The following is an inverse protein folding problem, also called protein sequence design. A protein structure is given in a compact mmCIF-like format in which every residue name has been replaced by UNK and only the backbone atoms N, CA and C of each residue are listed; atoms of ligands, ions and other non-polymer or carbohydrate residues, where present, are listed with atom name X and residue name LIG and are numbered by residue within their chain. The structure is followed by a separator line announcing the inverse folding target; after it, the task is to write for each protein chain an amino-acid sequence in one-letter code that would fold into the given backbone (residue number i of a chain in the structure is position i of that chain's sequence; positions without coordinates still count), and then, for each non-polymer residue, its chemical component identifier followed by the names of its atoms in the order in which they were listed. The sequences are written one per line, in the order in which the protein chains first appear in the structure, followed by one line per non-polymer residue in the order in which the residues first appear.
data_IF_175573981924
#
_entry.id   IF_175573981924
#
_cell.length_a   1.000
_cell.length_b   1.000
_cell.length_c   1.000
_cell.angle_alpha   90.00
_cell.angle_beta   90.00
_cell.angle_gamma   90.00
#
_symmetry.space_group_name_H-M   'P 1'
#
loop_
_entity.id
_entity.type
_entity.pdbx_description
1 polymer ?
#
# COMPACT_ATOMS: atom_id res chain seq x y z
N UNK A 1 -15.71 -11.30 -28.15
CA UNK A 1 -15.81 -9.68 -28.30
C UNK A 1 -14.48 -9.38 -28.21
N UNK A 2 -13.90 -8.75 -29.19
CA UNK A 2 -12.72 -8.34 -30.08
C UNK A 2 -12.42 -6.98 -28.55
N UNK A 3 -10.91 -6.58 -27.82
CA UNK A 3 -10.63 -6.05 -27.34
C UNK A 3 -9.86 -5.11 -27.48
N UNK A 4 -9.93 -3.78 -28.08
CA UNK A 4 -9.11 -2.93 -28.34
C UNK A 4 -8.10 -2.68 -27.15
N UNK A 5 -6.53 -2.66 -27.02
CA UNK A 5 -6.48 -2.12 -25.85
C UNK A 5 -5.66 -0.86 -26.24
N UNK A 6 -5.26 0.11 -25.11
CA UNK A 6 -5.32 0.90 -25.20
C UNK A 6 -4.77 2.37 -23.98
N UNK A 7 -3.36 2.58 -23.84
CA UNK A 7 -3.28 2.85 -22.76
C UNK A 7 -3.13 2.26 -21.42
N UNK A 8 -3.34 1.00 -21.34
CA UNK A 8 -3.40 -0.04 -20.59
C UNK A 8 -4.83 -0.36 -20.22
N UNK A 9 -5.47 0.17 -20.81
CA UNK A 9 -6.96 -0.23 -20.99
C UNK A 9 -7.79 -0.95 -21.87
N UNK A 10 -8.79 -1.39 -21.64
CA UNK A 10 -9.51 -2.40 -23.17
C UNK A 10 -10.65 -1.40 -23.22
N UNK A 11 -10.66 -1.40 -24.62
CA UNK A 11 -11.83 -0.08 -24.92
C UNK A 11 -12.41 -1.21 -25.57
N UNK A 12 -14.17 -1.48 -25.64
CA UNK A 12 -14.80 -2.10 -26.51
C UNK A 12 -16.18 -1.58 -26.74
N UNK A 13 -17.31 -2.04 -27.35
CA UNK A 13 -18.74 -1.78 -27.55
C UNK A 13 -19.34 -2.32 -26.68
N UNK A 14 -20.31 -1.72 -26.14
CA UNK A 14 -21.54 -2.38 -25.44
C UNK A 14 -22.34 -2.87 -26.67
N UNK A 15 -22.41 -3.94 -26.48
CA UNK A 15 -23.57 -4.79 -26.93
C UNK A 15 -24.79 -5.26 -26.29
N UNK A 16 -25.85 -5.04 -26.23
CA UNK A 16 -27.04 -4.91 -25.37
C UNK A 16 -28.18 -5.11 -26.39
N UNK A 17 -28.94 -6.72 -26.33
CA UNK A 17 -30.19 -6.54 -26.86
C UNK A 17 -31.21 -6.47 -25.96
N UNK A 18 -31.09 -5.91 -25.11
CA UNK A 18 -32.15 -5.75 -23.83
C UNK A 18 -32.53 -4.15 -24.07
N UNK A 19 -33.56 -4.17 -23.71
CA UNK A 19 -34.31 -2.44 -23.75
C UNK A 19 -34.71 -2.66 -22.53
N UNK A 20 -34.27 -1.14 -22.39
CA UNK A 20 -34.44 -1.04 -20.63
C UNK A 20 -36.03 -0.03 -20.85
N UNK A 21 -36.84 -0.27 -19.87
CA UNK A 21 -37.87 0.68 -19.40
C UNK A 21 -37.51 1.63 -18.53
N UNK A 22 -38.34 3.18 -18.26
CA UNK A 22 -37.94 3.92 -17.45
C UNK A 22 -38.57 3.23 -16.41
N UNK A 23 -38.74 5.03 -15.24
CA UNK A 23 -39.78 4.52 -14.07
C UNK A 23 -41.14 4.51 -14.37
N UNK A 24 -41.16 5.24 -15.73
CA UNK A 24 -42.19 5.45 -16.25
C UNK A 24 -42.90 4.80 -17.15
N UNK A 25 -42.31 3.51 -16.98
CA UNK A 25 -42.78 2.23 -18.33
C UNK A 25 -42.52 2.64 -20.05
N UNK A 26 -41.71 3.94 -20.03
CA UNK A 26 -41.37 3.88 -21.40
C UNK A 26 -40.19 3.64 -21.97
N UNK A 27 -39.59 2.84 -22.76
CA UNK A 27 -38.86 2.95 -23.67
C UNK A 27 -37.54 3.63 -23.51
N UNK A 28 -36.67 3.39 -22.33
CA UNK A 28 -35.12 4.52 -22.41
C UNK A 28 -34.42 4.06 -23.54
N UNK A 29 -33.21 4.93 -24.20
CA UNK A 29 -32.82 4.88 -24.78
C UNK A 29 -31.51 3.51 -24.67
N UNK A 30 -31.06 2.91 -25.26
CA UNK A 30 -30.35 1.78 -25.07
C UNK A 30 -28.93 2.48 -25.06
N UNK A 31 -28.01 1.58 -23.94
CA UNK A 31 -26.93 2.36 -23.73
C UNK A 31 -26.04 1.09 -24.68
N UNK A 32 -26.94 0.56 -25.80
CA UNK A 32 -26.30 -0.26 -26.76
C UNK A 32 -25.35 0.83 -27.66
N UNK A 33 -24.15 0.25 -28.42
CA UNK A 33 -23.30 0.82 -29.05
C UNK A 33 -22.41 1.76 -28.10
N UNK A 34 -22.91 1.81 -27.48
CA UNK A 34 -22.06 2.74 -26.63
C UNK A 34 -20.00 2.18 -26.17
N UNK A 35 -19.18 2.95 -26.35
CA UNK A 35 -18.27 2.86 -25.95
C UNK A 35 -17.44 2.75 -24.26
N UNK A 36 -17.12 1.02 -23.98
CA UNK A 36 -16.95 0.86 -22.63
C UNK A 36 -15.19 0.79 -22.55
N UNK A 37 -14.64 1.70 -21.42
CA UNK A 37 -13.29 1.48 -21.18
C UNK A 37 -13.25 0.72 -19.93
N UNK A 38 -12.45 -0.41 -19.89
CA UNK A 38 -12.26 -1.33 -19.13
C UNK A 38 -10.84 -1.43 -18.23
N UNK A 39 -10.70 -1.54 -16.93
CA UNK A 39 -9.93 -2.38 -16.24
C UNK A 39 -9.39 -3.89 -16.72
N UNK A 40 -8.24 -4.16 -16.99
CA UNK A 40 -7.75 -5.69 -17.53
C UNK A 40 -7.27 -6.38 -16.26
N UNK A 41 -8.41 -7.47 -15.94
CA UNK A 41 -7.54 -8.41 -14.58
C UNK A 41 -6.30 -8.92 -14.42
N UNK A 42 -5.61 -8.90 -16.20
CA UNK A 42 -3.93 -9.06 -15.95
C UNK A 42 -3.16 -7.77 -15.73
N UNK A 43 -3.87 -6.93 -15.71
CA UNK A 43 -3.11 -5.77 -14.85
C UNK A 43 -2.64 -5.72 -13.39
N UNK A 44 -3.86 -6.42 -13.00
CA UNK A 44 -4.42 -5.90 -11.27
C UNK A 44 -3.66 -7.08 -11.28
N UNK A 45 -3.36 -8.54 -11.88
CA UNK A 45 -2.61 -9.35 -11.59
C UNK A 45 -0.81 -9.37 -11.36
N UNK A 46 -0.66 -8.66 -12.68
CA UNK A 46 0.80 -8.30 -12.65
C UNK A 46 1.15 -7.17 -12.06
N UNK A 47 0.16 -6.06 -11.63
CA UNK A 47 0.68 -5.10 -10.47
C UNK A 47 0.56 -5.47 -8.69
N UNK A 48 0.07 -6.34 -8.24
CA UNK A 48 0.04 -7.61 -7.12
C UNK A 48 1.05 -8.66 -7.26
N UNK A 49 1.50 -8.64 -8.34
CA UNK A 49 3.00 -9.43 -8.41
C UNK A 49 4.25 -8.62 -8.32
N UNK A 50 3.89 -7.76 -8.95
CA UNK A 50 5.07 -6.56 -8.71
C UNK A 50 5.24 -5.77 -7.28
N UNK A 51 4.11 -5.51 -6.73
CA UNK A 51 4.23 -5.18 -5.34
C UNK A 51 4.84 -6.32 -4.61
N UNK A 52 4.64 -7.49 -4.99
CA UNK A 52 5.24 -8.38 -4.02
C UNK A 52 4.08 -8.77 -2.80
N UNK A 53 3.05 -7.99 -3.15
CA UNK A 53 1.76 -8.30 -2.11
C UNK A 53 0.82 -9.59 -2.74
N UNK A 54 1.23 -10.69 -3.52
CA UNK A 54 -0.03 -11.89 -3.47
C UNK A 54 1.06 -12.66 -4.07
N UNK A 55 0.81 -14.04 -4.28
CA UNK A 55 1.51 -15.40 -5.02
C UNK A 55 0.13 -16.49 -5.38
N UNK A 56 0.48 -16.47 -7.02
CA UNK A 56 -0.83 -17.30 -7.80
C UNK A 56 -0.47 -19.00 -7.05
N UNK A 57 -1.53 -19.16 -6.52
CA UNK A 57 -1.59 -20.41 -6.00
C UNK A 57 -2.11 -21.64 -7.07
N UNK A 58 -2.03 -22.57 -7.60
CA UNK A 58 -2.93 -23.67 -8.78
C UNK A 58 -3.79 -24.44 -7.24
N UNK A 59 -5.05 -24.68 -7.19
CA UNK A 59 -5.93 -25.59 -6.99
C UNK A 59 -6.23 -26.06 -7.60
N UNK A 60 -6.78 -27.78 -7.75
CA UNK A 60 -7.86 -28.30 -8.81
C UNK A 60 -7.82 -27.28 -10.63
N UNK A 61 -6.35 -27.01 -11.14
CA UNK A 61 -6.58 -26.64 -11.95
C UNK A 61 -7.11 -25.16 -12.19
N UNK A 62 -7.00 -24.42 -11.00
CA UNK A 62 -7.78 -23.64 -10.96
C UNK A 62 -6.53 -22.33 -10.66
N UNK A 63 -6.35 -20.99 -11.11
CA UNK A 63 -5.28 -20.30 -10.59
C UNK A 63 -6.60 -19.61 -9.16
N UNK A 64 -5.65 -19.38 -7.68
CA UNK A 64 -6.45 -18.91 -6.74
C UNK A 64 -5.42 -18.04 -6.31
N UNK A 65 -5.42 -16.40 -6.10
CA UNK A 65 -4.53 -15.49 -6.15
C UNK A 65 -4.42 -15.30 -4.56
N UNK A 66 -3.58 -15.57 -3.43
CA UNK A 66 -3.25 -15.54 -2.56
C UNK A 66 -2.48 -14.54 -2.20
N UNK A 67 -2.35 -13.69 -1.08
CA UNK A 67 -2.03 -12.31 -0.36
C UNK A 67 -0.70 -12.99 0.34
N UNK A 68 0.31 -12.20 0.17
CA UNK A 68 1.55 -12.57 1.13
C UNK A 68 2.08 -11.43 1.53
N UNK A 69 3.11 -11.97 2.80
CA UNK A 69 3.52 -11.18 3.21
C UNK A 69 5.11 -10.14 2.46
N UNK A 70 5.41 -8.73 2.38
CA UNK A 70 6.36 -8.05 2.08
C UNK A 70 7.47 -8.12 2.79
N UNK A 71 8.34 -9.13 2.96
CA UNK A 71 9.45 -9.13 4.17
C UNK A 71 10.21 -7.60 4.10
N UNK A 72 10.95 -7.13 2.76
CA UNK A 72 11.76 -6.18 2.81
C UNK A 72 11.49 -4.74 3.34
N UNK A 73 9.92 -5.00 3.97
CA UNK A 73 9.46 -3.50 4.48
C UNK A 73 9.28 -3.61 6.16
N UNK A 74 9.72 -4.83 6.79
CA UNK A 74 9.87 -5.17 7.94
C UNK A 74 10.79 -4.28 8.81
N UNK A 75 11.55 -3.94 7.84
CA UNK A 75 12.51 -2.86 8.99
C UNK A 75 12.13 -1.26 8.72
N UNK A 76 11.13 -1.30 8.14
CA UNK A 76 10.34 0.12 8.52
C UNK A 76 9.60 0.70 9.42
N UNK A 77 9.47 1.95 9.50
CA UNK A 77 8.10 2.61 10.65
C UNK A 77 6.96 2.24 10.09
N UNK A 78 5.83 2.21 11.05
CA UNK A 78 5.06 1.41 10.32
C UNK A 78 4.14 2.46 9.71
N UNK A 79 3.98 3.69 9.84
CA UNK A 79 4.10 4.79 9.16
C UNK A 79 4.18 4.69 7.97
N UNK A 80 5.68 4.49 7.64
CA UNK A 80 6.09 4.15 6.11
C UNK A 80 5.77 2.99 5.33
N UNK A 81 5.28 1.67 6.43
CA UNK A 81 4.80 0.58 5.51
C UNK A 81 3.57 0.98 4.99
N UNK A 82 2.17 1.80 5.87
CA UNK A 82 1.06 1.76 5.56
C UNK A 82 0.94 3.18 4.48
N UNK A 83 1.88 3.63 4.27
CA UNK A 83 1.90 4.94 3.48
C UNK A 83 2.44 4.45 1.89
N UNK A 84 3.07 3.59 2.11
CA UNK A 84 3.37 2.61 0.78
C UNK A 84 2.46 1.67 0.25
N UNK A 85 1.82 1.32 0.92
CA UNK A 85 0.72 0.41 0.57
C UNK A 85 -0.52 1.81 0.13
N UNK A 86 -0.65 2.65 1.04
CA UNK A 86 -1.43 4.08 0.56
C UNK A 86 -1.02 4.09 -0.90
N UNK A 87 -0.39 4.46 -1.06
CA UNK A 87 0.62 4.99 -2.83
C UNK A 87 0.21 4.44 -3.79
N UNK A 88 0.61 2.84 -3.54
CA UNK A 88 0.05 2.01 -4.43
C UNK A 88 -1.11 1.90 -4.63
N UNK A 89 -2.29 1.69 -3.48
CA UNK A 89 -3.81 1.61 -3.84
C UNK A 89 -4.37 3.08 -4.71
N UNK A 90 -3.87 4.14 -4.26
CA UNK A 90 -4.01 5.69 -5.16
C UNK A 90 -3.73 5.51 -6.17
N UNK A 91 -2.27 5.24 -6.31
CA UNK A 91 -2.15 5.11 -7.87
C UNK A 91 -2.58 4.11 -8.81
N UNK A 92 -3.02 3.14 -8.42
CA UNK A 92 -3.90 2.41 -9.42
C UNK A 92 -5.69 2.77 -9.46
N UNK A 93 -5.82 3.30 -8.51
CA UNK A 93 -6.89 3.90 -8.45
C UNK A 93 -7.24 5.04 -9.30
N UNK A 94 -6.17 6.09 -9.09
CA UNK A 94 -6.33 6.95 -9.74
C UNK A 94 -6.05 7.46 -11.45
N UNK A 95 -5.25 6.48 -11.46
CA UNK A 95 -5.00 6.14 -12.89
C UNK A 95 -6.44 5.39 -13.56
N UNK A 96 -6.71 4.55 -12.82
CA UNK A 96 -8.19 3.67 -13.34
C UNK A 96 -9.36 4.21 -13.54
N UNK A 97 -10.00 5.29 -12.48
CA UNK A 97 -10.56 5.36 -12.09
C UNK A 97 -12.34 5.95 -13.20
N UNK A 98 -11.59 6.21 -14.24
CA UNK A 98 -12.84 6.31 -15.12
C UNK A 98 -13.30 5.34 -15.98
N UNK A 99 -12.92 4.05 -15.49
CA UNK A 99 -12.88 2.73 -16.16
C UNK A 99 -14.50 2.40 -15.58
N UNK A 100 -15.21 1.84 -16.81
CA UNK A 100 -16.62 1.32 -15.74
C UNK A 100 -16.52 0.46 -15.55
N UNK A 101 -15.51 -0.75 -14.69
CA UNK A 101 -15.78 -1.76 -14.61
C UNK A 101 -14.27 -1.22 -12.85
N UNK A 102 -14.42 -0.44 -12.75
CA UNK A 102 -13.66 0.24 -11.22
C UNK A 102 -13.69 -0.53 -10.00
N UNK A 103 -14.79 -1.20 -10.06
CA UNK A 103 -15.46 -1.31 -8.54
C UNK A 103 -14.72 -2.93 -8.67
N UNK A 104 -13.87 -3.59 -9.56
CA UNK A 104 -13.14 -4.56 -9.51
C UNK A 104 -11.81 -4.74 -8.47
N UNK A 105 -11.70 -2.72 -8.34
CA UNK A 105 -10.16 -2.65 -7.26
C UNK A 105 -10.49 -3.16 -6.12
N UNK A 106 -12.09 -2.86 -5.47
CA UNK A 106 -12.40 -4.06 -4.37
C UNK A 106 -11.52 -5.56 -4.37
N UNK A 107 -11.41 -6.18 -4.91
CA UNK A 107 -10.51 -7.43 -5.07
C UNK A 107 -9.20 -7.07 -4.74
N UNK A 108 -8.81 -6.63 -5.62
CA UNK A 108 -7.08 -5.67 -5.54
C UNK A 108 -6.85 -5.16 -4.00
N UNK A 109 -7.90 -4.31 -3.11
CA UNK A 109 -7.80 -3.61 -2.16
C UNK A 109 -7.97 -4.81 -1.11
N UNK A 110 -8.39 -6.05 -1.40
CA UNK A 110 -8.49 -7.23 -0.02
C UNK A 110 -7.23 -7.68 0.02
N UNK A 111 -7.02 -8.07 -1.30
CA UNK A 111 -5.11 -8.48 -1.56
C UNK A 111 -4.26 -7.93 -0.68
N UNK A 112 -4.28 -6.31 -0.98
CA UNK A 112 -2.96 -5.70 -0.41
C UNK A 112 -3.65 -5.19 1.09
N UNK A 113 -4.58 -4.84 1.68
CA UNK A 113 -5.24 -4.88 2.74
C UNK A 113 -4.58 -6.15 3.79
N UNK A 114 -4.85 -7.48 3.41
CA UNK A 114 -4.64 -8.95 3.91
C UNK A 114 -3.05 -9.31 3.96
N UNK A 115 -2.30 -8.65 2.86
CA UNK A 115 -0.86 -8.29 2.71
C UNK A 115 -0.11 -7.57 3.52
N UNK A 116 -0.94 -6.58 3.72
CA UNK A 116 -0.51 -5.16 4.64
C UNK A 116 -0.82 -6.23 6.21
N UNK A 117 -1.34 -7.06 6.74
CA UNK A 117 -1.71 -7.35 7.58
C UNK A 117 -0.66 -8.94 7.52
N UNK A 118 -0.24 -9.19 7.11
CA UNK A 118 0.72 -10.23 7.35
C UNK A 118 2.57 -9.60 7.30
N UNK A 119 2.39 -8.65 6.35
CA UNK A 119 3.31 -7.89 6.85
C UNK A 119 3.67 -7.17 8.06
N UNK A 120 3.06 -6.84 9.32
CA UNK A 120 2.73 -6.51 10.01
C UNK A 120 2.85 -7.58 11.28
N UNK A 121 2.43 -9.03 10.61
CA UNK A 121 2.19 -10.01 11.58
C UNK A 121 3.63 -10.70 11.45
N UNK A 122 4.51 -10.50 10.62
CA UNK A 122 5.76 -10.51 9.90
C UNK A 122 7.01 -10.32 10.70
N UNK A 123 6.88 -8.77 10.53
CA UNK A 123 7.30 -7.70 11.42
C UNK A 123 7.16 -7.77 12.99
N UNK A 124 6.37 -8.48 13.54
CA UNK A 124 5.90 -8.48 15.16
C UNK A 124 6.08 -10.01 15.27
N UNK A 125 6.43 -10.49 14.46
CA UNK A 125 6.62 -12.27 14.74
C UNK A 125 5.04 -12.31 15.70
N UNK A 126 4.10 -12.33 15.30
CA UNK A 126 2.78 -12.36 15.71
C UNK A 126 1.78 -13.16 15.02
N UNK A 127 0.88 -13.50 15.59
CA UNK A 127 -0.46 -13.79 14.53
C UNK A 127 -0.73 -12.78 13.83
N UNK A 128 -1.28 -12.89 12.83
CA UNK A 128 -2.43 -11.81 11.78
C UNK A 128 -3.83 -11.47 12.55
N UNK A 129 -4.34 -12.48 13.28
CA UNK A 129 -5.54 -11.70 14.34
C UNK A 129 -5.56 -11.28 15.43
N UNK A 130 -3.98 -11.10 15.65
CA UNK A 130 -3.64 -10.36 17.27
C UNK A 130 -2.79 -8.59 16.20
N UNK A 131 -2.68 -8.58 14.88
CA UNK A 131 -2.44 -7.63 13.92
C UNK A 131 -3.38 -7.20 13.43
N UNK A 132 -4.93 -7.48 13.03
CA UNK A 132 -6.16 -7.12 12.88
C UNK A 132 -6.97 -6.15 14.04
N UNK A 133 -6.55 -7.05 15.30
CA UNK A 133 -7.26 -6.47 16.71
C UNK A 133 -6.38 -5.47 17.17
N UNK A 134 -5.50 -5.50 17.03
CA UNK A 134 -4.80 -4.06 17.07
C UNK A 134 -4.51 -2.45 16.46
N UNK A 135 -4.73 -3.07 14.80
CA UNK A 135 -4.60 -1.98 14.08
C UNK A 135 -5.45 -1.79 13.11
N UNK A 136 -6.90 -2.69 13.70
CA UNK A 136 -8.38 -2.48 12.94
C UNK A 136 -9.00 -1.95 13.74
N UNK A 137 -9.95 -0.54 13.90
CA UNK A 137 -10.74 -0.03 14.46
C UNK A 137 -11.67 0.52 13.91
N UNK A 138 -13.34 0.52 13.83
CA UNK A 138 -14.39 0.77 12.69
C UNK A 138 -14.13 0.27 11.30
N UNK A 139 -13.64 -1.09 11.15
CA UNK A 139 -13.01 -1.67 9.77
C UNK A 139 -12.06 -1.33 9.52
N UNK A 140 -11.71 -0.10 9.67
CA UNK A 140 -10.21 0.68 9.29
C UNK A 140 -9.12 0.23 9.49
N UNK A 141 -8.18 -0.22 8.62
CA UNK A 141 -6.58 0.18 9.34
C UNK A 141 -6.22 1.18 9.51
N UNK A 142 -5.38 1.72 10.85
CA UNK A 142 -5.12 2.85 11.38
C UNK A 142 -3.29 2.44 12.08
N UNK A 143 -2.56 3.33 11.86
CA UNK A 143 -1.24 3.61 12.53
C UNK A 143 -0.88 4.96 13.14
N UNK A 144 -1.11 4.51 14.69
CA UNK A 144 -0.48 5.65 15.69
C UNK A 144 0.59 6.03 15.43
N UNK A 145 1.11 6.88 15.17
CA UNK A 145 2.78 7.59 15.23
C UNK A 145 2.65 9.14 15.83
N UNK A 146 3.83 9.55 16.19
CA UNK A 146 4.21 10.91 17.19
C UNK A 146 5.26 11.11 16.23
N UNK A 147 4.58 12.47 16.67
CA UNK A 147 5.17 14.26 15.44
C UNK A 147 5.23 14.94 16.67
N UNK A 148 6.22 15.28 17.29
CA UNK A 148 6.84 16.45 17.88
C UNK A 148 6.10 16.87 19.27
N UNK A 149 5.74 15.49 19.68
CA UNK A 149 5.20 15.00 20.69
C UNK A 149 3.58 14.65 20.79
N UNK A 150 3.65 15.06 19.81
CA UNK A 150 1.73 15.13 19.85
C UNK A 150 1.71 13.33 18.45
N UNK A 151 0.63 13.02 19.10
CA UNK A 151 0.21 11.67 18.84
C UNK A 151 -1.01 12.18 17.62
N UNK A 152 -0.24 11.15 16.55
CA UNK A 152 -1.62 11.62 15.40
C UNK A 152 -1.64 9.76 14.83
N UNK A 153 -3.15 10.01 13.82
CA UNK A 153 -3.10 8.65 13.15
C UNK A 153 -3.27 8.39 12.03
N UNK A 154 -2.83 7.61 10.90
CA UNK A 154 -2.86 7.62 9.41
C UNK A 154 -3.46 6.28 9.09
N UNK A 155 -4.91 6.84 8.21
CA UNK A 155 -5.58 5.47 7.78
C UNK A 155 -5.36 4.59 6.47
N UNK A 156 -5.44 3.18 6.71
CA UNK A 156 -4.76 2.64 5.16
C UNK A 156 -6.39 3.40 4.18
N UNK A 157 -6.11 3.68 2.92
CA UNK A 157 -7.19 4.29 1.97
C UNK A 157 -8.37 3.41 2.34
N UNK A 158 -9.95 4.18 2.34
CA UNK A 158 -11.17 3.57 2.45
C UNK A 158 -11.83 3.92 1.78
N UNK A 159 -12.15 4.92 0.97
CA UNK A 159 -12.46 6.13 0.11
C UNK A 159 -13.29 5.08 -0.88
N UNK A 160 -13.24 3.77 -1.00
CA UNK A 160 -14.14 2.93 -2.17
C UNK A 160 -13.37 3.59 -3.38
N UNK A 161 -13.94 2.71 -4.44
CA UNK A 161 -13.17 2.75 -5.88
C UNK A 161 -14.42 2.89 -6.65
N UNK A 162 -14.88 4.20 -6.75
CA UNK A 162 -15.91 5.00 -7.92
C UNK A 162 -16.05 5.08 -9.13
N UNK A 163 -16.36 4.75 -10.17
CA UNK A 163 -15.91 5.61 -11.11
C UNK A 163 -16.08 7.25 -11.24
N UNK A 164 -15.06 7.48 -11.18
CA UNK A 164 -15.20 9.44 -11.58
C UNK A 164 -15.31 9.43 -13.30
N UNK A 165 -16.67 10.31 -13.34
CA UNK A 165 -17.42 10.50 -14.68
C UNK A 165 -16.23 11.82 -15.40
N UNK A 166 -16.57 12.72 -14.13
CA UNK A 166 -15.85 14.06 -14.29
C UNK A 166 -14.15 14.30 -14.08
N UNK A 167 -12.98 13.18 -14.70
CA UNK A 167 -11.76 13.45 -14.91
C UNK A 167 -11.75 14.50 -15.43
N UNK A 168 -11.31 15.45 -15.08
CA UNK A 168 -11.12 16.21 -15.63
C UNK A 168 -9.29 16.47 -16.61
N UNK A 169 -9.19 17.17 -17.65
CA UNK A 169 -8.02 16.95 -18.29
C UNK A 169 -7.46 17.91 -17.62
N UNK A 170 -7.88 19.22 -16.98
CA UNK A 170 -7.05 20.22 -16.37
C UNK A 170 -5.77 19.85 -15.22
N UNK A 171 -5.83 18.80 -15.05
CA UNK A 171 -4.75 17.97 -14.27
C UNK A 171 -3.89 17.09 -15.13
N UNK A 172 -3.99 16.49 -16.44
CA UNK A 172 -3.12 16.06 -17.09
C UNK A 172 -2.42 16.69 -17.22
N UNK A 173 -1.79 18.17 -17.65
CA UNK A 173 -1.00 18.72 -18.07
C UNK A 173 -0.09 19.06 -17.18
N UNK A 174 -0.45 18.98 -15.72
CA UNK A 174 0.07 19.45 -14.42
C UNK A 174 1.09 18.05 -14.09
N UNK A 175 2.20 17.86 -15.08
CA UNK A 175 2.73 16.80 -15.31
C UNK A 175 3.14 16.66 -13.21
N UNK A 176 3.10 15.51 -12.98
CA UNK A 176 3.37 15.31 -11.35
C UNK A 176 5.40 15.92 -11.36
N UNK A 177 4.87 16.76 -10.87
CA UNK A 177 6.41 16.98 -10.16
C UNK A 177 7.15 16.06 -9.68
N UNK A 178 8.54 15.86 -10.13
CA UNK A 178 9.18 14.78 -10.10
C UNK A 178 9.75 15.19 -8.96
N UNK A 179 8.91 15.20 -8.01
CA UNK A 179 9.63 15.43 -6.35
C UNK A 179 10.17 14.05 -6.16
N UNK A 180 11.12 13.88 -6.12
CA UNK A 180 12.40 12.73 -6.59
C UNK A 180 11.58 11.87 -5.41
N UNK A 181 11.74 10.44 -5.89
CA UNK A 181 11.22 9.34 -4.72
C UNK A 181 11.39 9.89 -3.48
N UNK A 182 10.33 10.29 -2.57
CA UNK A 182 11.05 10.12 -1.13
C UNK A 182 11.59 9.53 -0.58
N UNK A 183 12.78 9.49 -0.27
CA UNK A 183 13.29 8.51 0.50
C UNK A 183 13.09 8.04 1.18
N UNK A 184 12.58 6.33 1.42
CA UNK A 184 12.42 5.74 2.93
C UNK A 184 12.83 6.70 3.86
N UNK A 185 12.65 6.56 5.29
CA UNK A 185 13.16 7.20 6.20
C UNK A 185 14.13 6.15 6.81
N UNK A 186 14.28 5.11 6.16
CA UNK A 186 15.85 3.99 6.51
C UNK A 186 16.58 4.60 5.63
N UNK A 187 16.44 4.63 4.19
CA UNK A 187 17.40 5.78 2.88
C UNK A 187 17.82 6.68 3.43
N UNK A 188 16.93 7.97 3.99
CA UNK A 188 17.19 9.00 4.57
C UNK A 188 18.15 9.22 5.39
N UNK A 189 17.99 7.95 6.85
CA UNK A 189 19.47 7.94 7.26
C UNK A 189 20.45 7.19 7.26
N UNK A 190 20.22 6.52 6.02
CA UNK A 190 21.33 5.88 5.54
C UNK A 190 22.37 7.30 4.81
N UNK A 191 21.48 7.99 4.51
CA UNK A 191 22.23 8.85 3.70
C UNK A 191 22.31 10.06 4.37
N UNK A 192 22.01 10.44 5.77
CA UNK A 192 22.49 11.64 6.69
C UNK A 192 23.70 11.44 7.30
N UNK A 193 24.40 9.75 7.26
CA UNK A 193 25.73 9.20 7.37
C UNK A 193 25.76 9.75 8.81
N UNK A 194 24.88 10.20 9.94
CA UNK A 194 25.30 10.31 11.63
C UNK A 194 24.49 9.22 12.09
N UNK A 195 25.20 9.16 13.13
CA UNK A 195 24.50 7.95 14.22
C UNK A 195 23.61 8.88 15.24
N UNK A 196 22.58 7.96 15.40
CA UNK A 196 21.44 8.14 15.42
C UNK A 196 21.50 8.32 17.27
N UNK A 197 22.64 7.99 17.83
CA UNK A 197 22.95 7.81 19.32
C UNK A 197 23.53 9.01 19.54
N UNK A 198 24.73 9.05 19.18
CA UNK A 198 25.61 10.36 19.40
C UNK A 198 25.82 11.43 18.51
N UNK A 199 25.59 11.24 17.01
CA UNK A 199 25.59 12.36 16.25
C UNK A 199 27.25 11.94 15.15
N UNK A 200 28.08 10.57 15.69
CA UNK A 200 29.29 10.83 14.85
C UNK A 200 29.17 10.68 13.80
N UNK A 201 29.68 10.92 13.07
CA UNK A 201 29.71 10.52 10.87
C UNK A 201 30.67 9.29 10.40
N UNK A 202 32.02 8.87 11.61
CA UNK A 202 33.01 7.74 11.35
C UNK A 202 32.01 6.41 11.58
N UNK A 203 32.02 5.45 10.63
CA UNK A 203 32.26 4.22 10.84
C UNK A 203 30.86 4.09 11.49
N UNK A 204 30.33 4.11 10.16
CA UNK A 204 28.73 3.75 10.56
C UNK A 204 27.60 2.27 10.41
N UNK A 205 27.38 1.60 11.70
CA UNK A 205 26.99 0.65 11.04
C UNK A 205 25.48 0.08 11.56
N UNK A 206 24.76 -0.68 11.26
CA UNK A 206 23.10 -0.96 11.24
C UNK A 206 23.08 -1.88 12.43
N UNK A 207 22.52 -1.98 13.41
CA UNK A 207 21.86 -2.49 14.66
C UNK A 207 20.61 -3.00 14.19
N UNK A 208 20.41 -4.19 14.39
CA UNK A 208 19.10 -4.87 14.14
C UNK A 208 18.65 -5.72 14.95
N UNK A 209 17.36 -5.15 15.51
CA UNK A 209 16.79 -6.09 16.47
C UNK A 209 15.89 -7.42 16.37
N UNK A 210 15.89 -8.79 16.55
CA UNK A 210 15.28 -9.58 16.14
C UNK A 210 13.24 -9.32 16.74
N UNK A 211 13.42 -9.00 17.79
CA UNK A 211 11.98 -8.34 18.42
C UNK A 211 11.98 -7.09 19.30
N UNK A 212 11.20 -6.39 18.76
CA UNK A 212 11.00 -4.89 19.97
C UNK A 212 10.34 -5.39 20.75
N UNK A 213 9.63 -6.35 21.41
CA UNK A 213 9.16 -6.79 22.23
C UNK A 213 10.08 -7.87 23.34
N UNK A 214 11.12 -7.63 23.30
CA UNK A 214 12.17 -7.91 24.02
C UNK A 214 12.95 -7.24 24.14
N UNK A 215 12.88 -5.72 23.70
CA UNK A 215 13.38 -4.33 24.37
C UNK A 215 12.78 -3.94 25.49
N UNK A 216 13.47 -3.78 26.57
CA UNK A 216 12.82 -3.21 28.07
C UNK A 216 12.68 -2.08 28.09
N UNK A 217 12.84 -1.00 27.07
CA UNK A 217 13.23 0.59 27.59
C UNK A 217 13.89 0.93 28.53
N UNK A 218 15.58 0.03 29.03
CA UNK A 218 16.51 0.33 29.97
C UNK A 218 16.77 1.62 29.82
N UNK A 219 17.61 1.41 28.26
CA UNK A 219 18.99 1.93 27.22
C UNK A 219 18.08 3.00 26.90
N UNK A 220 18.45 4.36 26.26
CA UNK A 220 17.92 5.47 25.60
C UNK A 220 17.69 4.60 24.31
N UNK A 221 18.75 4.13 23.80
CA UNK A 221 18.34 3.56 22.45
C UNK A 221 17.71 3.00 21.97
N UNK A 222 16.96 1.94 23.40
CA UNK A 222 15.77 1.10 22.99
C UNK A 222 14.71 1.43 23.36
N UNK A 223 14.68 2.79 24.20
CA UNK A 223 13.46 4.10 24.17
C UNK A 223 13.28 4.63 23.05
N UNK A 224 14.25 4.81 21.87
CA UNK A 224 14.04 5.57 20.81
C UNK A 224 13.54 4.40 19.98
N UNK A 225 14.06 2.96 19.63
CA UNK A 225 13.24 1.85 19.08
C UNK A 225 12.09 1.98 19.39
N UNK A 226 11.53 1.45 20.19
CA UNK A 226 10.19 1.42 20.85
C UNK A 226 9.41 2.29 20.57
N UNK A 227 9.53 3.66 20.57
CA UNK A 227 9.24 5.11 20.20
C UNK A 227 8.77 4.98 18.96
N UNK A 228 9.66 4.59 17.77
CA UNK A 228 9.42 4.86 16.78
C UNK A 228 9.18 4.03 15.99
N UNK A 229 8.89 2.39 16.67
CA UNK A 229 8.80 1.00 16.11
C UNK A 229 9.24 0.63 14.72
N UNK A 230 10.74 0.89 15.37
CA UNK A 230 11.74 0.35 14.10
C UNK A 230 12.91 -0.87 14.93
N UNK A 231 13.28 -1.47 14.34
CA UNK A 231 13.85 -2.66 14.38
C UNK A 231 15.36 -2.04 13.61
N UNK A 232 16.20 -1.33 12.75
CA UNK A 232 17.15 -0.76 13.04
C UNK A 232 17.37 0.58 13.48
N UNK A 233 18.76 0.56 13.80
CA UNK A 233 19.87 1.87 14.17
C UNK A 233 20.90 1.92 13.63
N UNK A 234 20.82 3.23 13.30
CA UNK A 234 22.56 3.61 12.62
C UNK A 234 22.98 4.33 13.78
N UNK A 235 24.07 3.68 13.67
CA UNK A 235 25.05 4.10 15.13
C UNK A 235 26.30 4.11 14.68
N UNK A 236 27.37 4.73 15.49
CA UNK A 236 28.99 4.66 15.47
C UNK A 236 29.66 3.47 15.55
N UNK A 237 30.64 3.01 15.82
CA UNK A 237 31.15 1.61 15.64
C UNK A 237 31.52 1.67 17.57
N UNK A 238 31.66 2.89 18.37
CA UNK A 238 31.20 3.01 19.85
C UNK A 238 30.05 2.95 20.47
N UNK A 239 29.15 3.47 19.38
CA UNK A 239 28.04 3.41 20.04
C UNK A 239 27.31 1.80 19.99
N UNK A 240 27.58 1.05 18.90
CA UNK A 240 28.11 -0.35 18.81
C UNK A 240 28.20 -1.12 19.52
N UNK A 241 29.85 -0.81 20.17
CA UNK A 241 30.27 -1.32 21.33
C UNK A 241 29.57 -1.33 22.31
N UNK A 242 28.99 -0.38 22.78
CA UNK A 242 28.25 0.25 23.78
C UNK A 242 26.97 -0.32 23.97
N UNK A 243 26.25 -1.16 23.35
CA UNK A 243 25.24 -1.49 22.85
C UNK A 243 25.17 -2.97 22.76
N UNK A 244 26.26 -3.71 22.22
CA UNK A 244 26.86 -5.17 22.46
C UNK A 244 27.30 -5.23 23.36
#
# INVERSE_FOLDING_TARGET
HDHAKFLGFEVTIRKSEKTRKGSNGMPKRSLDHKTVVLLPLEVMKNKLMEYKAMKIVVEDGKEKWESTSRPYLRSNDDLEILNRYNSEIRGIYNYYCIANNVSILNSFYQIMKESLYKTFSSKYESTVRKIINSYTKDKIVRVQYEVKGVKKERELYHGGFGRRKDARIDDADNLPSYRGMQSTSLMARLKACECEYCGATDNLQMIHVRKLKDLKGKQEWEKLMIARKRKTLAVCENCYRKIH
#
